data_IF_958268155016
#
_entry.id   IF_958268155016
#
_cell.length_a   1.000
_cell.length_b   1.000
_cell.length_c   1.000
_cell.angle_alpha   90.00
_cell.angle_beta   90.00
_cell.angle_gamma   90.00
#
_symmetry.space_group_name_H-M   'P 1'
#
loop_
_entity.id
_entity.type
_entity.pdbx_description
1 polymer ?
#
# COMPACT_ATOMS: atom_id res chain seq x y z
N UNK A 1 10.71 8.28 23.97
CA UNK A 1 10.92 7.77 24.62
C UNK A 1 9.85 6.66 23.61
N UNK A 2 9.58 5.70 22.98
CA UNK A 2 8.87 4.95 22.60
C UNK A 2 7.19 4.59 23.00
N UNK A 3 6.46 4.89 22.45
CA UNK A 3 4.51 4.75 23.02
C UNK A 3 4.62 3.15 23.22
N UNK A 4 3.89 3.02 24.10
CA UNK A 4 3.38 1.52 24.66
C UNK A 4 3.15 0.28 23.33
N UNK A 5 2.26 1.30 22.27
CA UNK A 5 1.72 1.17 21.16
C UNK A 5 2.53 0.64 20.30
N UNK A 6 3.93 1.36 20.02
CA UNK A 6 5.01 1.98 18.83
C UNK A 6 5.79 0.59 19.32
N UNK A 7 6.08 0.28 20.60
CA UNK A 7 6.35 -0.73 20.94
C UNK A 7 6.03 -2.50 20.81
N UNK A 8 4.40 -2.59 21.33
CA UNK A 8 3.66 -3.71 20.95
C UNK A 8 4.08 -4.01 19.27
N UNK A 9 3.55 -2.87 18.57
CA UNK A 9 4.09 -3.41 16.98
C UNK A 9 5.15 -4.00 16.81
N UNK A 10 6.23 -3.02 17.00
CA UNK A 10 7.97 -3.73 16.89
C UNK A 10 8.23 -4.90 17.52
N UNK A 11 7.44 -5.00 18.74
CA UNK A 11 8.11 -6.90 18.96
C UNK A 11 7.43 -7.97 18.49
N UNK A 12 5.56 -7.57 18.00
CA UNK A 12 5.18 -8.24 16.96
C UNK A 12 5.89 -8.03 15.39
N UNK A 13 6.72 -7.22 15.16
CA UNK A 13 7.36 -7.28 14.19
C UNK A 13 8.55 -8.33 13.84
N UNK A 14 9.42 -8.29 14.95
CA UNK A 14 10.91 -8.34 15.37
C UNK A 14 10.30 -10.16 15.75
N UNK A 15 8.89 -10.17 16.42
CA UNK A 15 9.24 -11.94 16.71
C UNK A 15 8.51 -12.58 15.68
N UNK A 16 7.90 -11.90 14.55
CA UNK A 16 7.16 -12.44 13.33
C UNK A 16 8.12 -12.19 12.14
N UNK A 17 9.18 -11.41 12.36
CA UNK A 17 10.50 -12.09 11.48
C UNK A 17 11.36 -13.12 11.63
N UNK A 18 11.39 -13.20 13.11
CA UNK A 18 12.17 -14.02 13.86
C UNK A 18 11.31 -15.50 14.02
N UNK A 19 10.35 -15.21 14.13
CA UNK A 19 9.40 -16.98 14.00
C UNK A 19 9.20 -17.61 12.85
N UNK A 20 9.39 -16.38 11.65
CA UNK A 20 9.04 -16.52 10.36
C UNK A 20 10.44 -17.25 9.48
N UNK A 21 11.54 -16.88 10.45
CA UNK A 21 12.95 -17.56 10.39
C UNK A 21 13.04 -18.76 11.02
N UNK A 22 12.76 -18.65 12.49
CA UNK A 22 12.79 -20.33 13.06
C UNK A 22 12.02 -21.39 12.54
N UNK A 23 10.91 -20.72 11.46
CA UNK A 23 9.93 -21.81 10.65
C UNK A 23 11.06 -21.98 9.48
N UNK A 24 11.27 -21.07 8.55
CA UNK A 24 12.29 -21.18 8.11
C UNK A 24 13.53 -22.17 8.32
N UNK A 25 14.12 -22.13 9.13
CA UNK A 25 15.50 -22.55 9.61
C UNK A 25 14.98 -24.24 10.34
N UNK A 26 13.51 -24.20 11.23
CA UNK A 26 13.03 -25.83 11.22
C UNK A 26 12.56 -26.29 10.38
N UNK A 27 11.87 -25.51 8.57
CA UNK A 27 11.69 -25.98 7.58
C UNK A 27 13.31 -27.03 6.97
N UNK A 28 14.17 -26.01 6.87
CA UNK A 28 15.21 -26.17 6.56
C UNK A 28 16.64 -27.23 6.78
N UNK A 29 16.34 -27.25 8.68
CA UNK A 29 16.69 -28.48 9.19
C UNK A 29 16.15 -29.98 9.56
N UNK A 30 14.66 -29.82 9.50
CA UNK A 30 13.60 -30.91 9.31
C UNK A 30 13.17 -31.64 7.75
N UNK A 31 13.62 -30.96 6.92
CA UNK A 31 13.16 -31.26 5.08
C UNK A 31 14.59 -32.21 4.98
N UNK A 32 15.86 -32.39 5.42
CA UNK A 32 16.61 -33.09 5.12
C UNK A 32 16.72 -34.61 5.51
N UNK A 33 15.74 -34.51 6.37
CA UNK A 33 15.33 -36.21 6.88
C UNK A 33 14.83 -36.98 5.77
N UNK A 34 14.94 -36.73 5.13
CA UNK A 34 14.48 -37.86 3.65
C UNK A 34 15.40 -37.89 2.51
N UNK A 35 16.34 -37.84 2.68
CA UNK A 35 17.40 -38.29 1.40
C UNK A 35 18.87 -37.84 1.46
N UNK A 36 19.60 -39.45 2.18
CA UNK A 36 20.84 -39.61 1.84
C UNK A 36 21.77 -39.33 1.96
N UNK A 37 21.34 -37.89 2.21
CA UNK A 37 23.03 -36.69 2.38
C UNK A 37 24.19 -37.31 3.60
N UNK A 38 25.59 -36.98 3.32
CA UNK A 38 26.76 -37.43 3.65
C UNK A 38 26.55 -36.12 5.09
N UNK A 39 27.28 -36.72 6.15
CA UNK A 39 27.37 -35.86 7.27
C UNK A 39 28.62 -34.78 6.92
N UNK A 40 29.07 -34.88 5.44
CA UNK A 40 29.59 -33.22 5.40
C UNK A 40 28.70 -32.38 4.17
N UNK A 41 28.07 -33.47 3.80
CA UNK A 41 27.36 -32.28 3.38
C UNK A 41 26.09 -31.05 4.06
N UNK A 42 25.72 -32.12 4.92
CA UNK A 42 25.11 -31.69 6.40
C UNK A 42 25.82 -30.07 6.87
N UNK A 43 27.28 -30.44 6.84
CA UNK A 43 28.00 -29.43 7.96
C UNK A 43 28.31 -28.55 6.94
N UNK A 44 27.96 -28.85 5.78
CA UNK A 44 28.73 -27.59 5.05
C UNK A 44 27.07 -26.73 4.76
N UNK A 45 26.26 -27.31 4.11
CA UNK A 45 25.07 -27.10 4.60
C UNK A 45 24.80 -25.95 5.76
N UNK A 46 25.07 -26.82 6.82
CA UNK A 46 24.56 -26.06 7.86
C UNK A 46 25.76 -24.04 7.91
N UNK A 47 27.18 -24.19 7.89
CA UNK A 47 27.86 -23.30 7.49
C UNK A 47 27.46 -22.12 6.31
N UNK A 48 26.64 -22.85 4.79
CA UNK A 48 26.32 -21.69 4.33
C UNK A 48 25.10 -21.18 4.57
N UNK A 49 23.99 -21.72 5.58
CA UNK A 49 22.92 -21.03 6.37
C UNK A 49 23.22 -20.50 7.26
N UNK A 50 24.46 -21.24 8.47
CA UNK A 50 24.83 -19.57 8.81
C UNK A 50 25.26 -18.46 8.58
N UNK A 51 25.81 -18.52 7.38
CA UNK A 51 26.61 -17.24 6.95
C UNK A 51 25.62 -16.54 6.52
N UNK A 52 24.31 -16.72 5.69
CA UNK A 52 23.63 -16.37 5.43
C UNK A 52 22.81 -15.81 6.45
N UNK A 53 22.51 -16.43 7.76
CA UNK A 53 21.52 -16.13 8.80
C UNK A 53 22.68 -14.49 9.59
N UNK A 54 23.93 -14.69 9.39
CA UNK A 54 24.79 -13.40 9.40
C UNK A 54 24.63 -12.29 9.01
N UNK A 55 24.95 -12.42 7.47
CA UNK A 55 24.72 -11.55 6.69
C UNK A 55 23.00 -10.80 6.73
N UNK A 56 21.30 -11.78 7.20
CA UNK A 56 20.05 -11.12 7.34
C UNK A 56 20.24 -10.62 8.46
N UNK A 57 21.39 -10.77 9.82
CA UNK A 57 21.19 -10.14 10.92
C UNK A 57 21.95 -8.73 10.82
N UNK A 58 22.94 -8.57 9.98
CA UNK A 58 23.80 -7.43 9.59
C UNK A 58 22.39 -6.56 9.01
N UNK A 59 21.58 -6.97 7.86
CA UNK A 59 20.84 -6.19 7.13
C UNK A 59 19.50 -5.78 8.63
N UNK A 60 19.23 -6.73 9.59
CA UNK A 60 18.51 -5.97 9.75
C UNK A 60 18.81 -5.15 10.93
N UNK A 61 20.34 -5.42 11.56
CA UNK A 61 20.58 -3.88 12.13
C UNK A 61 20.99 -2.64 11.21
N UNK A 62 21.07 -2.54 9.67
CA UNK A 62 21.18 -1.58 8.93
C UNK A 62 19.97 -1.17 8.83
N UNK A 63 18.36 -1.83 8.66
CA UNK A 63 17.44 -1.47 8.48
C UNK A 63 17.05 -0.92 9.58
N UNK A 64 17.38 -1.31 11.25
CA UNK A 64 17.08 -0.25 12.18
C UNK A 64 17.24 0.77 12.42
N UNK A 65 18.63 1.22 11.67
CA UNK A 65 19.19 2.55 12.02
C UNK A 65 18.53 3.45 10.43
N UNK A 66 18.25 2.66 9.38
CA UNK A 66 17.42 3.41 8.46
C UNK A 66 16.25 3.75 8.67
N UNK A 67 15.55 2.71 9.51
CA UNK A 67 14.07 2.89 9.98
C UNK A 67 14.37 4.36 11.24
N UNK A 68 15.44 4.46 12.13
CA UNK A 68 15.85 5.67 13.00
C UNK A 68 15.92 6.67 12.34
N UNK A 69 16.68 7.31 11.01
CA UNK A 69 16.75 8.07 10.90
C UNK A 69 15.45 8.52 9.55
N UNK A 70 14.89 7.91 9.31
CA UNK A 70 13.46 8.00 8.58
C UNK A 70 12.27 8.61 10.02
N UNK A 71 12.31 7.93 11.29
CA UNK A 71 11.83 8.14 11.80
C UNK A 71 11.75 9.74 12.36
N UNK A 72 13.32 9.86 12.69
CA UNK A 72 13.78 11.49 12.90
C UNK A 72 13.16 12.23 12.26
N UNK A 73 13.39 12.35 10.90
CA UNK A 73 12.75 13.00 9.68
C UNK A 73 11.28 13.25 9.37
N UNK A 74 10.41 11.98 9.77
CA UNK A 74 9.33 12.45 10.24
C UNK A 74 8.81 13.30 11.15
N UNK A 75 9.52 13.05 12.39
CA UNK A 75 9.44 13.11 13.88
C UNK A 75 9.26 15.21 13.53
N UNK A 76 10.38 15.67 12.58
CA UNK A 76 10.81 16.97 12.15
C UNK A 76 9.55 17.93 11.55
N UNK A 77 8.60 16.93 10.78
CA UNK A 77 7.77 17.25 10.06
C UNK A 77 6.52 18.33 11.32
N UNK A 78 5.85 19.46 10.81
CA UNK A 78 5.05 20.15 11.27
C UNK A 78 3.76 19.06 11.58
N UNK A 79 2.94 19.35 12.56
CA UNK A 79 1.53 19.07 12.82
C UNK A 79 0.53 18.63 11.47
N UNK A 80 0.42 18.07 11.15
CA UNK A 80 -0.81 18.12 9.99
C UNK A 80 -2.25 18.37 10.98
N UNK A 81 -3.18 19.13 10.32
CA UNK A 81 -4.39 19.89 10.53
C UNK A 81 -5.11 19.61 8.88
N UNK A 82 -5.72 19.09 8.83
CA UNK A 82 -6.76 18.96 7.72
C UNK A 82 -7.84 20.44 8.07
N UNK A 83 -7.80 20.94 6.63
CA UNK A 83 -8.69 21.86 5.78
C UNK A 83 -10.19 21.39 6.47
N UNK A 84 -10.76 22.62 6.85
CA UNK A 84 -12.65 22.68 7.70
C UNK A 84 -13.30 22.15 6.73
N UNK A 85 -13.05 22.55 5.57
CA UNK A 85 -14.15 22.19 4.17
C UNK A 85 -13.83 21.30 3.67
N UNK A 86 -12.55 20.69 4.32
CA UNK A 86 -11.98 19.66 3.13
C UNK A 86 -11.65 20.08 2.02
N UNK A 87 -10.98 20.86 1.48
CA UNK A 87 -10.61 20.87 0.24
C UNK A 87 -9.31 20.37 -0.39
N UNK A 88 -8.44 19.64 -0.83
CA UNK A 88 -7.74 19.22 -1.55
C UNK A 88 -6.69 20.33 -2.34
N UNK A 89 -5.41 20.73 -1.63
CA UNK A 89 -4.45 21.48 -2.78
C UNK A 89 -3.91 20.56 -3.99
N UNK A 90 -3.54 20.60 -5.15
CA UNK A 90 -2.66 20.38 -5.97
C UNK A 90 -1.24 19.78 -5.20
N UNK A 91 -0.57 20.74 -4.53
CA UNK A 91 0.71 20.42 -3.87
C UNK A 91 0.43 19.20 -2.95
N UNK A 92 -0.81 18.73 -2.29
CA UNK A 92 -1.17 17.86 -1.44
C UNK A 92 -1.04 16.40 -2.22
N UNK A 93 -1.77 16.32 -3.28
CA UNK A 93 -1.75 15.30 -4.29
C UNK A 93 -0.65 14.72 -4.95
N UNK A 94 0.45 16.56 -5.58
CA UNK A 94 1.74 15.90 -6.01
C UNK A 94 2.42 14.67 -4.73
N UNK A 95 2.73 15.62 -3.75
CA UNK A 95 3.06 15.13 -2.44
C UNK A 95 2.94 13.29 -2.38
N UNK A 96 1.66 13.48 -2.40
CA UNK A 96 0.76 12.01 -2.16
C UNK A 96 1.48 11.16 -2.89
N UNK A 97 1.29 11.54 -4.77
CA UNK A 97 1.97 11.03 -5.83
C UNK A 97 3.38 10.24 -5.80
N UNK A 98 4.12 11.22 -5.06
CA UNK A 98 5.54 11.07 -4.88
C UNK A 98 5.92 10.00 -3.96
N UNK A 99 4.65 9.90 -2.91
CA UNK A 99 5.04 8.89 -1.70
C UNK A 99 4.45 7.04 -2.52
N UNK A 100 3.67 7.51 -3.36
CA UNK A 100 3.25 6.63 -4.18
C UNK A 100 4.09 5.88 -4.94
N UNK A 101 4.79 6.63 -5.88
CA UNK A 101 5.72 6.33 -6.87
C UNK A 101 7.43 5.65 -6.23
N UNK A 102 7.56 6.40 -5.03
CA UNK A 102 8.73 5.85 -4.59
C UNK A 102 8.22 4.24 -3.92
N UNK A 103 7.43 4.76 -3.30
CA UNK A 103 6.88 3.36 -2.62
C UNK A 103 7.04 2.11 -3.90
N UNK A 104 6.35 2.28 -5.38
CA UNK A 104 6.28 1.03 -6.09
C UNK A 104 7.58 1.11 -6.78
N UNK A 105 8.18 1.92 -6.92
CA UNK A 105 9.81 1.78 -7.41
C UNK A 105 10.51 1.14 -6.92
N UNK A 106 10.60 1.40 -5.11
CA UNK A 106 11.46 1.01 -3.87
C UNK A 106 10.98 -0.75 -4.42
N UNK A 107 9.58 -1.21 -3.98
CA UNK A 107 8.91 -2.65 -4.36
C UNK A 107 9.45 -3.24 -5.28
N UNK A 108 9.36 -2.39 -6.58
CA UNK A 108 10.28 -3.55 -7.92
C UNK A 108 11.22 -3.40 -7.65
N UNK A 109 12.48 -2.41 -7.21
CA UNK A 109 13.75 -2.86 -7.06
C UNK A 109 13.93 -3.87 -6.16
N UNK A 110 13.23 -4.16 -5.15
CA UNK A 110 13.15 -4.86 -4.04
C UNK A 110 12.69 -6.09 -4.72
N UNK A 111 11.90 -6.82 -5.55
CA UNK A 111 11.36 -7.71 -5.97
C UNK A 111 12.72 -7.97 -6.98
N UNK A 112 12.74 -7.38 -7.79
CA UNK A 112 14.07 -7.58 -8.67
C UNK A 112 14.96 -8.15 -8.77
N UNK A 113 15.94 -7.30 -7.60
CA UNK A 113 17.37 -7.19 -7.03
C UNK A 113 17.49 -8.31 -6.27
N UNK A 114 16.55 -8.79 -5.22
CA UNK A 114 16.34 -9.38 -4.05
C UNK A 114 15.40 -11.34 -4.28
N UNK A 115 14.34 -10.85 -4.40
CA UNK A 115 13.40 -12.21 -4.57
C UNK A 115 13.91 -12.63 -5.79
N UNK A 116 14.16 -12.20 -7.07
CA UNK A 116 14.51 -12.72 -8.05
C UNK A 116 15.53 -14.01 -7.97
N UNK A 117 16.87 -13.55 -7.24
CA UNK A 117 17.91 -14.21 -6.68
C UNK A 117 17.32 -15.48 -5.89
N UNK A 118 16.22 -15.53 -5.49
CA UNK A 118 15.75 -17.10 -4.88
C UNK A 118 15.41 -17.99 -5.65
N UNK A 119 16.16 -19.17 -5.45
CA UNK A 119 15.61 -20.24 -6.67
C UNK A 119 14.29 -20.53 -6.49
N UNK A 120 12.97 -20.52 -7.35
CA UNK A 120 11.67 -20.88 -7.45
C UNK A 120 11.05 -22.12 -6.49
N UNK A 121 10.35 -21.55 -5.84
CA UNK A 121 9.97 -22.54 -4.56
C UNK A 121 9.46 -21.99 -4.03
N UNK A 122 8.86 -22.82 -2.42
CA UNK A 122 8.04 -22.13 -0.88
C UNK A 122 9.08 -21.37 -0.88
N UNK A 123 10.70 -21.27 -0.71
CA UNK A 123 11.38 -20.01 -0.23
C UNK A 123 10.72 -19.06 -0.94
N UNK A 124 10.80 -18.57 -2.31
CA UNK A 124 10.11 -17.45 -2.86
C UNK A 124 9.29 -17.06 -2.09
N UNK A 125 8.20 -17.71 -1.93
CA UNK A 125 6.67 -17.49 -1.73
C UNK A 125 6.96 -16.78 0.14
N UNK A 126 7.52 -17.58 0.58
CA UNK A 126 7.82 -16.73 1.94
C UNK A 126 8.38 -15.65 2.30
N UNK A 127 9.47 -15.77 1.52
CA UNK A 127 10.06 -14.21 1.76
C UNK A 127 9.26 -13.06 0.98
N UNK A 128 8.32 -13.46 0.05
CA UNK A 128 7.77 -12.70 -0.81
C UNK A 128 6.51 -12.32 0.42
N UNK A 129 5.53 -13.06 1.25
CA UNK A 129 4.62 -12.90 2.53
C UNK A 129 5.48 -12.36 3.86
N UNK A 130 6.66 -12.76 4.16
CA UNK A 130 7.03 -12.34 5.16
C UNK A 130 7.54 -11.27 5.26
N UNK A 131 8.24 -10.74 4.23
CA UNK A 131 9.11 -9.32 4.02
C UNK A 131 7.78 -8.26 3.47
N UNK A 132 6.81 -8.46 2.57
CA UNK A 132 6.02 -7.32 2.36
C UNK A 132 5.42 -6.22 3.10
N UNK A 133 4.87 -6.66 3.97
CA UNK A 133 4.51 -5.66 4.64
C UNK A 133 5.87 -5.19 5.35
N UNK A 134 6.88 -5.49 5.83
CA UNK A 134 8.44 -4.51 6.39
C UNK A 134 8.61 -3.87 5.18
N UNK A 135 9.12 -3.76 3.82
CA UNK A 135 9.15 -3.47 2.70
C UNK A 135 8.09 -2.76 2.25
N UNK A 136 6.81 -2.28 2.77
CA UNK A 136 6.06 -1.73 2.41
C UNK A 136 6.28 -0.60 3.54
N UNK A 137 6.26 -0.67 4.85
CA UNK A 137 6.11 0.11 5.97
C UNK A 137 7.53 1.39 5.85
N UNK A 138 8.73 0.33 5.69
CA UNK A 138 10.17 1.13 5.38
C UNK A 138 9.85 2.31 3.60
N UNK A 139 9.03 1.62 2.89
CA UNK A 139 9.03 2.58 1.61
C UNK A 139 8.64 3.75 1.91
N UNK A 140 6.99 3.54 2.46
CA UNK A 140 6.08 4.03 2.70
C UNK A 140 6.98 5.41 3.61
N UNK A 141 7.71 5.12 4.91
CA UNK A 141 8.04 6.44 5.74
C UNK A 141 9.10 6.85 4.87
N UNK A 142 10.10 6.21 4.31
CA UNK A 142 10.84 7.24 3.18
C UNK A 142 9.80 7.93 2.04
N UNK A 143 9.02 7.44 1.57
CA UNK A 143 8.35 8.28 0.29
C UNK A 143 7.92 9.42 1.56
N UNK A 144 7.48 9.38 2.35
CA UNK A 144 6.66 10.14 3.62
C UNK A 144 7.76 11.59 3.72
N UNK A 145 8.87 10.95 4.48
CA UNK A 145 9.98 11.20 4.73
C UNK A 145 10.28 12.72 3.73
N UNK A 146 10.37 12.28 2.15
CA UNK A 146 11.05 12.50 0.70
C UNK A 146 10.15 13.92 0.87
N UNK A 147 8.61 13.50 0.69
CA UNK A 147 7.74 14.36 -0.26
C UNK A 147 7.41 15.20 1.36
N UNK A 148 8.18 15.49 2.24
CA UNK A 148 7.60 16.02 4.10
C UNK A 148 6.40 15.79 4.09
N UNK A 149 5.52 14.63 4.00
CA UNK A 149 4.33 14.38 4.06
C UNK A 149 3.91 13.89 5.46
N UNK A 150 3.07 14.31 6.36
CA UNK A 150 2.59 13.24 7.50
C UNK A 150 1.69 12.16 7.18
N UNK A 151 2.06 11.06 7.94
CA UNK A 151 1.05 10.04 7.62
C UNK A 151 -0.15 9.89 7.95
N UNK A 152 -0.78 10.91 8.93
CA UNK A 152 -2.41 11.34 9.19
C UNK A 152 -2.38 12.28 7.73
N UNK A 153 -1.72 13.38 7.27
CA UNK A 153 -1.60 13.72 5.69
C UNK A 153 -2.18 13.30 4.60
N UNK A 154 -0.90 11.92 4.91
CA UNK A 154 -1.22 11.03 3.36
C UNK A 154 -2.96 10.35 3.82
N UNK A 155 -2.68 9.82 4.32
CA UNK A 155 -4.45 8.84 4.79
C UNK A 155 -5.36 10.04 4.39
N UNK A 156 -5.34 10.83 5.31
CA UNK A 156 -6.46 11.74 4.55
C UNK A 156 -6.51 12.39 3.48
N UNK A 157 -5.39 12.77 2.47
CA UNK A 157 -5.57 13.15 1.32
C UNK A 157 -6.12 11.16 0.48
N UNK A 158 -5.54 10.49 0.60
CA UNK A 158 -5.94 9.05 -0.21
C UNK A 158 -7.53 9.12 0.09
N UNK A 159 -8.00 9.02 1.50
CA UNK A 159 -9.60 8.91 1.76
C UNK A 159 -10.40 10.48 1.09
N UNK A 160 -10.22 11.82 1.14
CA UNK A 160 -10.77 12.23 0.04
C UNK A 160 -10.39 11.68 -1.69
N UNK A 161 -9.72 11.46 -1.98
CA UNK A 161 -9.00 11.43 -3.61
C UNK A 161 -10.09 9.78 -3.54
N UNK A 162 -10.23 9.05 -3.02
CA UNK A 162 -11.20 7.91 -3.09
C UNK A 162 -12.72 8.04 -2.88
N UNK A 163 -13.32 9.12 -2.43
CA UNK A 163 -14.24 9.76 -2.03
C UNK A 163 -14.69 10.59 -3.81
N UNK A 164 -13.89 11.14 -3.92
CA UNK A 164 -13.84 12.20 -5.39
C UNK A 164 -14.14 11.15 -6.56
N UNK A 165 -13.26 10.06 -6.03
CA UNK A 165 -13.30 9.18 -7.49
C UNK A 165 -14.16 8.17 -7.65
N UNK A 166 -14.72 7.70 -6.37
CA UNK A 166 -15.88 7.11 -6.46
C UNK A 166 -17.40 7.70 -6.71
N UNK A 167 -17.54 8.92 -6.29
CA UNK A 167 -18.50 10.04 -6.90
C UNK A 167 -18.34 9.98 -8.20
N UNK A 168 -17.27 10.18 -8.82
CA UNK A 168 -16.98 10.27 -10.67
C UNK A 168 -17.45 9.12 -11.55
N UNK A 169 -16.80 7.47 -10.52
CA UNK A 169 -17.15 6.35 -10.84
C UNK A 169 -18.94 6.04 -11.12
N UNK A 170 -19.66 6.79 -9.88
CA UNK A 170 -21.14 6.46 -10.01
C UNK A 170 -21.50 7.13 -10.82
N UNK A 171 -21.36 8.50 -11.18
CA UNK A 171 -21.78 9.32 -12.18
C UNK A 171 -22.05 8.64 -13.51
N UNK A 172 -20.73 8.25 -13.98
CA UNK A 172 -20.17 7.71 -14.94
C UNK A 172 -21.02 6.56 -14.83
N UNK A 173 -21.45 5.63 -14.37
CA UNK A 173 -22.29 4.24 -14.43
C UNK A 173 -23.38 4.67 -14.48
N UNK A 174 -24.36 5.85 -14.07
CA UNK A 174 -25.56 6.77 -13.53
C UNK A 174 -25.49 7.06 -14.76
N UNK A 175 -24.81 7.27 -16.15
CA UNK A 175 -24.82 8.54 -17.15
C UNK A 175 -25.69 7.42 -18.28
N UNK A 176 -25.41 6.01 -18.02
CA UNK A 176 -26.08 5.17 -18.97
C UNK A 176 -24.67 5.50 -20.19
N UNK A 177 -23.82 6.46 -20.32
CA UNK A 177 -23.09 6.84 -21.67
C UNK A 177 -21.36 5.82 -21.43
N UNK A 178 -21.81 4.45 -20.95
CA UNK A 178 -20.63 3.36 -20.35
C UNK A 178 -20.49 2.71 -21.87
N UNK A 179 -19.07 2.88 -21.97
CA UNK A 179 -18.56 1.94 -23.21
C UNK A 179 -18.22 0.46 -22.73
N UNK A 180 -19.15 -0.71 -23.64
CA UNK A 180 -18.91 -2.06 -23.01
C UNK A 180 -17.38 -2.49 -22.46
N UNK A 181 -16.54 -2.14 -22.92
CA UNK A 181 -15.30 -2.21 -22.56
C UNK A 181 -14.79 -1.72 -21.49
N UNK A 182 -15.17 -0.79 -20.99
CA UNK A 182 -15.06 0.15 -19.62
C UNK A 182 -16.09 -0.50 -18.17
N UNK A 183 -17.20 -1.36 -19.23
CA UNK A 183 -18.18 -1.54 -17.86
C UNK A 183 -17.67 -2.15 -16.76
N UNK A 184 -16.95 -3.76 -17.06
CA UNK A 184 -16.44 -4.36 -16.15
C UNK A 184 -15.12 -3.52 -14.90
N UNK A 185 -14.63 -2.59 -15.61
CA UNK A 185 -13.22 -1.57 -14.94
C UNK A 185 -13.81 -0.89 -14.27
N UNK A 186 -14.91 -0.19 -14.30
CA UNK A 186 -15.85 0.75 -13.66
C UNK A 186 -16.70 -0.39 -12.41
N UNK A 187 -17.17 -1.17 -12.64
CA UNK A 187 -17.43 -1.76 -11.43
C UNK A 187 -16.60 -2.48 -10.97
N UNK A 188 -15.96 -2.90 -10.87
CA UNK A 188 -14.30 -3.50 -10.23
C UNK A 188 -13.78 -2.08 -9.76
N UNK A 189 -13.58 -1.09 -10.08
CA UNK A 189 -13.30 0.39 -9.07
C UNK A 189 -14.15 0.49 -8.46
N UNK A 190 -15.71 0.71 -8.59
CA UNK A 190 -16.26 1.33 -7.71
C UNK A 190 -16.27 -0.15 -6.33
N UNK A 191 -16.19 -1.06 -6.26
CA UNK A 191 -16.21 -2.23 -5.78
C UNK A 191 -15.27 -1.89 -4.47
N UNK A 192 -13.91 -1.71 -5.74
CA UNK A 192 -12.59 -1.69 -4.71
C UNK A 192 -12.30 -0.85 -3.90
N UNK A 193 -12.78 0.84 -4.72
CA UNK A 193 -13.28 2.01 -3.80
C UNK A 193 -14.35 2.10 -2.44
N UNK A 194 -15.37 0.92 -2.55
CA UNK A 194 -15.94 0.57 -1.29
C UNK A 194 -15.39 -0.24 -0.52
N UNK A 195 -14.50 -0.88 -0.81
CA UNK A 195 -13.69 -1.32 -0.08
C UNK A 195 -12.78 -0.80 1.13
N UNK A 196 -12.37 0.47 0.04
CA UNK A 196 -11.08 1.66 1.10
C UNK A 196 -11.84 2.36 1.44
N UNK A 197 -13.41 2.44 1.38
CA UNK A 197 -14.27 3.52 2.17
C UNK A 197 -15.17 3.04 3.36
N UNK A 198 -14.32 1.49 3.12
CA UNK A 198 -15.71 0.95 4.64
C UNK A 198 -17.40 0.28 3.91
N UNK A 199 -17.67 0.58 2.82
CA UNK A 199 -18.93 0.80 2.43
C UNK A 199 -19.57 -0.41 1.86
N UNK A 200 -18.92 -1.58 2.58
CA UNK A 200 -19.47 -2.63 2.18
C UNK A 200 -19.39 -3.61 3.38
N UNK A 201 -20.45 -4.88 3.43
CA UNK A 201 -20.58 -5.69 4.31
C UNK A 201 -20.12 -7.44 4.13
N UNK A 202 -19.71 -7.72 4.71
CA UNK A 202 -19.13 -8.92 4.43
C UNK A 202 -19.97 -9.98 5.33
N UNK A 203 -20.41 -10.95 4.62
CA UNK A 203 -21.33 -12.17 5.01
C UNK A 203 -20.58 -13.37 4.54
N UNK A 204 -20.80 -14.87 5.06
CA UNK A 204 -20.35 -15.70 4.65
C UNK A 204 -20.60 -16.09 3.46
N UNK A 205 -19.68 -15.75 2.71
CA UNK A 205 -19.64 -16.84 0.85
C UNK A 205 -19.80 -15.22 0.25
N UNK A 206 -20.90 -14.06 1.17
CA UNK A 206 -20.44 -13.02 0.09
C UNK A 206 -20.17 -11.37 0.18
N UNK A 207 -19.90 -10.99 -0.29
CA UNK A 207 -19.40 -9.49 -0.44
C UNK A 207 -20.55 -8.56 -0.81
N UNK A 208 -21.18 -7.76 -0.15
CA UNK A 208 -22.22 -6.65 -0.60
C UNK A 208 -21.18 -5.41 -0.80
N UNK A 209 -21.70 -4.35 -1.54
CA UNK A 209 -20.92 -3.44 -1.91
C UNK A 209 -22.40 -2.08 -1.66
N UNK A 210 -22.10 -1.00 -0.67
CA UNK A 210 -22.54 0.02 -1.09
C UNK A 210 -22.72 1.21 -1.30
N UNK A 211 -22.16 1.46 -2.52
CA UNK A 211 -22.14 2.77 -3.15
C UNK A 211 -22.84 4.18 -2.93
N UNK A 212 -23.54 3.77 -2.50
CA UNK A 212 -25.29 4.99 -2.65
C UNK A 212 -24.92 5.09 -0.86
N UNK A 213 -23.96 4.40 0.12
CA UNK A 213 -24.11 5.25 1.50
C UNK A 213 -22.90 5.89 1.48
N UNK A 214 -21.87 6.36 0.23
CA UNK A 214 -20.97 7.38 -0.06
C UNK A 214 -22.00 8.70 0.74
N UNK A 215 -21.72 9.15 1.46
CA UNK A 215 -21.66 11.27 1.92
C UNK A 215 -21.38 12.27 1.06
N UNK A 216 -21.99 12.15 0.25
CA UNK A 216 -21.91 13.05 -0.50
C UNK A 216 -22.05 14.98 -0.25
N UNK A 217 -22.41 15.12 0.90
CA UNK A 217 -22.26 16.08 1.49
C UNK A 217 -20.96 16.43 2.11
N UNK A 218 -20.06 16.04 2.51
CA UNK A 218 -18.52 16.03 2.87
C UNK A 218 -17.45 16.19 1.43
N UNK A 219 -18.06 15.82 0.17
CA UNK A 219 -16.60 15.69 -1.02
C UNK A 219 -17.31 17.27 -1.58
N UNK A 220 -15.99 18.11 -1.60
CA UNK A 220 -15.88 19.35 -2.53
C UNK A 220 -15.89 19.17 -3.68
N UNK A 221 -16.52 20.03 -4.11
CA UNK A 221 -16.63 19.97 -5.89
C UNK A 221 -15.38 20.06 -6.31
N UNK A 222 -14.36 20.89 -5.61
CA UNK A 222 -13.05 20.96 -6.57
C UNK A 222 -12.21 19.68 -6.14
N UNK A 223 -12.30 18.66 -4.94
CA UNK A 223 -11.81 17.86 -5.13
C UNK A 223 -12.02 16.46 -6.00
N UNK A 224 -13.24 16.90 -6.54
CA UNK A 224 -14.06 15.63 -7.88
C UNK A 224 -13.35 16.48 -9.47
N UNK A 225 -13.01 17.61 -9.25
CA UNK A 225 -11.90 18.67 -10.47
C UNK A 225 -10.68 18.07 -10.48
N UNK A 226 -10.16 18.41 -9.19
CA UNK A 226 -8.71 17.89 -9.03
C UNK A 226 -8.62 16.04 -8.97
N UNK A 227 -9.35 15.57 -8.31
CA UNK A 227 -9.00 13.87 -9.29
C UNK A 227 -9.34 13.75 -11.09
N UNK A 228 -10.33 14.34 -11.22
CA UNK A 228 -10.47 14.00 -13.34
C UNK A 228 -9.08 14.87 -13.82
N UNK A 229 -8.81 15.79 -13.36
CA UNK A 229 -7.12 16.28 -13.80
C UNK A 229 -6.05 15.07 -13.74
N UNK A 230 -6.28 14.83 -12.28
CA UNK A 230 -4.61 13.97 -12.12
C UNK A 230 -5.11 12.69 -11.90
N UNK A 231 -6.24 11.91 -12.39
CA UNK A 231 -6.43 10.73 -12.52
C UNK A 231 -6.00 9.43 -13.61
N UNK A 232 -5.02 10.01 -14.29
CA UNK A 232 -3.90 9.74 -15.25
C UNK A 232 -2.84 9.71 -14.82
N UNK A 233 -2.43 10.52 -13.80
CA UNK A 233 -0.57 11.04 -13.79
C UNK A 233 -0.80 9.99 -12.21
N UNK A 234 -1.60 10.11 -11.69
CA UNK A 234 -1.87 9.22 -10.46
C UNK A 234 -2.32 7.62 -10.48
N UNK A 235 -0.90 7.04 -9.79
CA UNK A 235 -1.18 6.19 -9.64
C UNK A 235 -2.10 5.13 -8.79
N UNK A 236 -3.32 5.01 -8.79
CA UNK A 236 -4.54 4.21 -7.85
C UNK A 236 -3.83 2.97 -7.37
N UNK A 237 -3.50 2.84 -5.76
CA UNK A 237 -3.08 1.49 -5.36
C UNK A 237 -4.38 0.64 -5.27
N UNK A 238 -4.18 -0.46 -6.88
CA UNK A 238 -5.47 -1.66 -6.40
C UNK A 238 -6.25 -1.33 -7.41
N UNK A 239 -6.44 0.29 -8.14
CA UNK A 239 -7.92 0.80 -9.24
C UNK A 239 -6.77 1.03 -10.28
N UNK A 240 -7.27 0.60 -11.25
CA UNK A 240 -6.82 1.25 -12.73
C UNK A 240 -7.77 1.74 -13.35
N UNK A 241 -7.85 2.88 -13.98
CA UNK A 241 -8.47 4.02 -14.26
C UNK A 241 -7.89 4.21 -15.75
N UNK A 242 -6.96 3.72 -16.16
CA UNK A 242 -5.97 3.85 -17.41
C UNK A 242 -7.12 3.61 -18.52
N UNK A 243 -8.01 2.81 -18.63
CA UNK A 243 -8.86 2.57 -19.77
C UNK A 243 -10.26 3.26 -19.60
N UNK A 244 -10.28 3.99 -18.32
CA UNK A 244 -11.63 4.94 -18.56
C UNK A 244 -11.38 6.07 -18.51
N UNK A 245 -12.76 6.32 -18.99
CA UNK A 245 -12.58 7.89 -20.04
C UNK A 245 -13.74 8.64 -19.10
N UNK A 246 -13.64 9.38 -18.39
CA UNK A 246 -14.20 10.73 -17.76
C UNK A 246 -14.40 11.68 -18.68
N UNK A 247 -15.89 11.55 -18.76
CA UNK A 247 -16.11 12.60 -19.74
C UNK A 247 -16.40 14.36 -18.39
N UNK A 248 -15.43 15.62 -18.75
CA UNK A 248 -15.01 16.04 -17.78
C UNK A 248 -16.86 16.99 -17.22
N UNK A 249 -17.08 17.74 -18.09
CA UNK A 249 -18.36 18.48 -18.04
C UNK A 249 -19.25 17.60 -17.71
N UNK A 250 -19.72 16.00 -18.15
CA UNK A 250 -20.75 15.94 -17.41
C UNK A 250 -20.74 15.09 -16.09
N UNK A 251 -19.37 14.58 -15.68
CA UNK A 251 -18.86 14.61 -13.95
C UNK A 251 -19.26 16.27 -13.17
N UNK A 252 -18.39 17.40 -13.89
CA UNK A 252 -18.17 18.36 -13.45
C UNK A 252 -19.89 18.87 -13.18
N UNK A 253 -20.67 18.72 -14.36
CA UNK A 253 -22.06 19.10 -14.12
C UNK A 253 -22.81 18.57 -12.95
N UNK A 254 -22.51 17.53 -13.05
CA UNK A 254 -23.27 16.70 -11.64
C UNK A 254 -22.86 16.64 -10.42
N UNK A 255 -21.09 17.66 -9.98
CA UNK A 255 -20.64 17.67 -9.17
C UNK A 255 -21.16 19.25 -8.87
N UNK A 256 -22.32 20.17 -9.36
CA UNK A 256 -22.46 21.23 -9.21
C UNK A 256 -23.59 21.26 -7.68
N UNK A 257 -23.80 19.66 -7.28
CA UNK A 257 -24.85 19.34 -5.99
C UNK A 257 -24.08 19.57 -4.54
N UNK A 258 -22.83 19.68 -4.82
CA UNK A 258 -21.46 19.10 -4.16
C UNK A 258 -21.13 20.52 -3.56
N UNK A 259 -20.92 20.45 -2.11
CA UNK A 259 -20.19 21.58 -1.59
C UNK A 259 -19.18 22.63 -2.61
N UNK A 260 -18.98 23.45 -1.87
CA UNK A 260 -17.94 24.21 -2.64
C UNK A 260 -16.34 23.63 -1.92
#
# INVERSE_FOLDING_TARGET
MLSRTEKLRFFGFSFISLMGMVLLFNLILHYPVRSGMSELEKIELGKKYGEKAVAIEEEITDSERIYREIQKKLNMLERFEPAENNHLTEDQIHRHYQVVEHCWEKIRSYKKDYISQIPEGFGRAIALYSQAGIVYTLCKAEGLAEAKMTEPEFDWVSKRLWEASLFAVNQKLKSGKVRPEEKDSLIQARERLCQLLGLYKEEPGNVQYFPEKLDITKIPRHNVELFLRFKNEVRWRRINFSNVEFDYDDIMNAAQALPE
#
